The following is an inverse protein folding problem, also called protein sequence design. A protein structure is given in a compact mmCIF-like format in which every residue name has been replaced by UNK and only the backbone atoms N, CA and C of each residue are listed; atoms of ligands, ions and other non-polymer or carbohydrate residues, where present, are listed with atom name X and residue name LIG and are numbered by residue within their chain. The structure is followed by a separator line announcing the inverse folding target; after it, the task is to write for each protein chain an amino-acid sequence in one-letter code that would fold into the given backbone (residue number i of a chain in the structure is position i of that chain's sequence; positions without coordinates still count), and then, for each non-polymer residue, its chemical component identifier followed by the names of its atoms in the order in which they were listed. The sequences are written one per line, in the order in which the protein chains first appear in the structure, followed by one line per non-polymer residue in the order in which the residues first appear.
data_IF_711076662661
#
_entry.id   IF_711076662661
#
_cell.length_a   1.000
_cell.length_b   1.000
_cell.length_c   1.000
_cell.angle_alpha   90.00
_cell.angle_beta   90.00
_cell.angle_gamma   90.00
#
_symmetry.space_group_name_H-M   'P 1'
#
loop_
_entity.id
_entity.type
_entity.pdbx_description
1 polymer ?
#
# COMPACT_ATOMS: atom_id res chain seq x y z
N UNK A 1 -6.96 16.03 -23.70
CA UNK A 1 -6.25 14.75 -23.18
C UNK A 1 -4.66 15.64 -24.18
N UNK A 2 -3.53 15.44 -23.76
CA UNK A 2 -2.21 16.13 -24.44
C UNK A 2 -1.79 14.74 -24.99
N UNK A 3 -1.45 14.39 -26.07
CA UNK A 3 -0.28 13.02 -26.98
C UNK A 3 0.43 13.33 -25.60
N UNK A 4 0.66 11.98 -25.28
CA UNK A 4 1.88 11.73 -24.42
C UNK A 4 2.72 10.23 -25.40
N UNK A 5 4.53 11.10 -24.75
CA UNK A 5 5.32 10.07 -25.50
C UNK A 5 5.39 8.32 -24.95
N UNK A 6 5.75 7.73 -25.84
CA UNK A 6 5.66 5.68 -25.08
C UNK A 6 6.71 5.74 -26.07
N UNK A 7 7.31 4.55 -25.53
CA UNK A 7 8.44 3.54 -26.48
C UNK A 7 7.66 2.87 -26.53
N UNK A 8 7.72 2.33 -27.37
CA UNK A 8 6.91 0.68 -27.69
C UNK A 8 8.63 -0.41 -27.70
N UNK A 9 8.35 -1.37 -27.33
CA UNK A 9 9.81 -2.57 -27.46
C UNK A 9 8.79 -3.87 -27.81
N UNK A 10 9.45 -4.18 -28.70
CA UNK A 10 8.85 -5.98 -29.01
C UNK A 10 10.36 -6.59 -29.07
N UNK A 11 9.94 -7.74 -28.28
CA UNK A 11 10.93 -8.91 -27.89
C UNK A 11 9.69 -9.96 -28.65
N UNK A 12 10.50 -11.01 -28.77
CA UNK A 12 9.80 -12.26 -29.41
C UNK A 12 8.96 -12.97 -28.90
N UNK A 13 8.24 -12.58 -27.03
CA UNK A 13 7.43 -13.14 -26.75
C UNK A 13 6.47 -12.25 -25.83
N UNK A 14 6.96 -10.83 -25.91
CA UNK A 14 6.14 -10.05 -24.90
C UNK A 14 6.17 -8.40 -25.55
N UNK A 15 5.30 -7.63 -25.61
CA UNK A 15 5.71 -6.19 -26.17
C UNK A 15 5.45 -5.20 -25.07
N UNK A 16 6.31 -4.20 -25.12
CA UNK A 16 6.22 -3.54 -23.79
C UNK A 16 6.43 -1.82 -24.15
N UNK A 17 5.27 -1.49 -23.71
CA UNK A 17 4.56 0.14 -24.06
C UNK A 17 4.78 1.02 -22.98
N UNK A 18 6.33 1.48 -22.86
CA UNK A 18 6.14 2.17 -21.66
C UNK A 18 6.63 4.11 -21.82
N UNK A 19 5.48 4.92 -21.11
CA UNK A 19 6.10 6.34 -20.97
C UNK A 19 7.33 6.24 -20.26
N UNK A 20 7.55 7.39 -20.73
CA UNK A 20 9.28 7.23 -20.02
C UNK A 20 9.42 6.92 -18.76
N UNK A 21 10.23 6.21 -17.96
CA UNK A 21 10.08 6.31 -16.60
C UNK A 21 9.20 5.52 -15.75
N UNK A 22 7.83 5.19 -16.86
CA UNK A 22 6.59 4.06 -15.77
C UNK A 22 7.17 2.62 -15.76
N UNK A 23 7.60 2.56 -14.05
CA UNK A 23 7.19 1.10 -14.10
C UNK A 23 6.40 -0.12 -14.90
N UNK A 24 7.08 -1.10 -14.88
CA UNK A 24 6.52 -2.03 -15.73
C UNK A 24 6.12 -3.31 -14.86
N UNK A 25 5.34 -4.56 -14.98
CA UNK A 25 5.09 -5.24 -14.09
C UNK A 25 6.33 -6.47 -14.68
N UNK A 26 7.76 -5.93 -14.57
CA UNK A 26 8.78 -6.80 -14.77
C UNK A 26 9.67 -6.37 -14.02
N UNK A 27 9.17 -4.92 -13.40
CA UNK A 27 10.24 -4.93 -12.31
C UNK A 27 10.32 -5.81 -11.30
N UNK A 28 11.51 -5.87 -10.61
CA UNK A 28 11.83 -6.83 -9.66
C UNK A 28 11.65 -6.69 -8.23
N UNK A 29 11.09 -5.48 -8.00
CA UNK A 29 10.13 -5.25 -6.92
C UNK A 29 10.00 -3.56 -7.37
N UNK A 30 8.29 -3.53 -7.48
CA UNK A 30 7.25 -2.41 -7.94
C UNK A 30 7.27 -2.05 -6.64
N UNK A 31 7.20 -0.57 -6.64
CA UNK A 31 7.24 0.20 -5.17
C UNK A 31 5.71 0.37 -4.88
N UNK A 32 5.03 0.61 -3.59
CA UNK A 32 3.91 0.23 -3.04
C UNK A 32 2.86 1.19 -3.58
N UNK A 33 3.49 2.19 -4.59
CA UNK A 33 2.88 3.64 -5.36
C UNK A 33 2.61 2.98 -6.41
N UNK A 34 3.07 1.48 -7.05
CA UNK A 34 2.94 1.38 -8.07
C UNK A 34 1.03 0.96 -8.34
N UNK A 35 0.11 1.14 -9.42
CA UNK A 35 -0.89 0.80 -9.22
C UNK A 35 -0.99 -0.45 -10.78
N UNK A 36 -1.38 -1.49 -10.90
CA UNK A 36 -1.25 -2.36 -11.78
C UNK A 36 -2.55 -2.74 -12.07
N UNK A 37 -3.07 -3.44 -13.38
CA UNK A 37 -4.74 -3.74 -14.08
C UNK A 37 -4.09 -5.00 -14.74
N UNK A 38 -4.85 -6.01 -14.90
CA UNK A 38 -4.86 -7.06 -15.33
C UNK A 38 -5.94 -6.99 -16.17
N UNK A 39 -5.26 -7.16 -17.99
CA UNK A 39 -6.48 -6.25 -18.70
C UNK A 39 -5.62 -7.88 -20.32
N UNK A 40 -7.07 -7.76 -21.21
CA UNK A 40 -7.02 -9.19 -22.22
C UNK A 40 -5.42 -8.63 -22.78
N UNK A 41 -5.08 -9.91 -22.82
CA UNK A 41 -3.75 -9.92 -22.91
C UNK A 41 -2.79 -9.35 -22.69
N UNK A 42 -2.25 -8.78 -21.36
CA UNK A 42 -1.76 -8.28 -20.80
C UNK A 42 -1.77 -8.08 -19.03
N UNK A 43 -0.55 -6.60 -18.90
CA UNK A 43 -1.27 -5.78 -18.18
C UNK A 43 -1.14 -4.33 -18.10
N UNK A 44 -1.69 -3.45 -17.66
CA UNK A 44 -1.34 -1.88 -17.13
C UNK A 44 -0.92 -1.31 -16.09
N UNK A 45 0.27 -0.96 -15.77
CA UNK A 45 0.78 0.00 -14.93
C UNK A 45 0.64 1.45 -15.09
N UNK A 46 0.88 2.04 -13.43
CA UNK A 46 1.00 3.50 -13.59
C UNK A 46 1.89 3.58 -11.88
N UNK A 47 2.03 4.75 -11.97
CA UNK A 47 2.64 5.56 -10.66
C UNK A 47 1.56 6.08 -9.98
N UNK A 48 1.40 5.99 -8.80
CA UNK A 48 0.31 6.69 -8.05
C UNK A 48 0.04 8.43 -7.75
N UNK A 49 2.08 8.33 -7.49
CA UNK A 49 2.68 10.23 -7.73
C UNK A 49 2.28 10.79 -9.15
N UNK A 50 1.94 9.93 -10.10
CA UNK A 50 2.79 10.43 -11.55
C UNK A 50 1.21 10.81 -11.99
N UNK A 51 1.59 12.13 -12.86
CA UNK A 51 0.27 13.05 -13.54
C UNK A 51 0.12 12.22 -14.64
N UNK A 52 0.66 11.29 -15.39
CA UNK A 52 0.60 10.15 -16.67
C UNK A 52 -0.27 9.79 -16.47
N UNK A 53 -1.15 10.10 -17.77
CA UNK A 53 -2.35 9.42 -17.79
C UNK A 53 -2.70 8.23 -18.49
N UNK A 54 -1.30 8.18 -19.32
CA UNK A 54 -1.40 7.07 -20.43
C UNK A 54 -0.33 5.91 -19.25
N UNK A 55 -0.72 4.42 -19.52
CA UNK A 55 -0.10 3.26 -18.97
C UNK A 55 1.09 2.87 -19.03
N UNK A 56 1.80 2.53 -18.60
CA UNK A 56 3.17 1.33 -19.31
C UNK A 56 1.66 0.01 -19.31
N UNK A 57 2.28 -0.52 -20.64
CA UNK A 57 1.66 -1.99 -21.03
C UNK A 57 3.05 -3.02 -20.79
N UNK A 58 2.32 -4.31 -20.46
CA UNK A 58 3.05 -5.35 -20.96
C UNK A 58 2.36 -6.51 -21.26
N UNK A 59 2.25 -6.81 -22.70
CA UNK A 59 1.47 -7.65 -23.33
C UNK A 59 2.00 -9.11 -23.31
N UNK A 60 1.28 -9.96 -23.20
CA UNK A 60 1.76 -11.50 -23.36
C UNK A 60 0.98 -11.84 -24.30
N UNK A 61 -0.25 -11.68 -24.92
CA UNK A 61 -0.85 -11.51 -25.80
C UNK A 61 -1.18 -11.08 -26.57
N UNK A 62 -0.22 -9.91 -27.39
CA UNK A 62 -0.38 -8.72 -28.23
C UNK A 62 -1.67 -8.78 -29.58
N UNK A 63 -2.08 -9.96 -30.03
CA UNK A 63 -2.93 -10.14 -30.89
C UNK A 63 -4.29 -10.31 -30.18
N UNK A 64 -4.78 -10.77 -28.49
CA UNK A 64 -5.86 -10.38 -28.25
C UNK A 64 -5.93 -8.95 -27.39
N UNK A 65 -4.59 -8.02 -27.46
CA UNK A 65 -5.00 -6.86 -27.07
C UNK A 65 -5.48 -6.15 -27.97
N UNK A 66 -5.06 -6.45 -29.60
CA UNK A 66 -5.89 -5.19 -30.24
C UNK A 66 -7.35 -5.03 -30.10
N UNK A 67 -7.88 -5.75 -29.29
CA UNK A 67 -9.58 -5.30 -28.86
C UNK A 67 -9.29 -4.07 -28.57
N UNK A 68 -8.48 -3.49 -27.65
CA UNK A 68 -8.54 -2.72 -26.56
C UNK A 68 -7.59 -2.00 -27.38
N UNK A 69 -6.51 -1.49 -27.50
CA UNK A 69 -5.24 -1.21 -27.63
C UNK A 69 -5.26 0.29 -28.12
N UNK A 70 -6.11 0.26 -29.65
CA UNK A 70 -6.51 1.61 -29.83
C UNK A 70 -7.10 2.52 -29.51
N UNK A 71 -7.92 1.81 -28.37
CA UNK A 71 -8.66 3.11 -27.13
C UNK A 71 -7.72 3.44 -26.61
N UNK A 72 -6.86 2.92 -25.92
CA UNK A 72 -6.43 2.97 -24.74
C UNK A 72 -4.73 3.90 -25.02
N UNK A 73 -3.92 3.77 -26.21
CA UNK A 73 -3.03 4.55 -26.79
C UNK A 73 -3.13 5.12 -28.10
N UNK A 74 -4.63 4.84 -28.74
CA UNK A 74 -4.67 5.66 -29.92
C UNK A 74 -4.26 4.30 -31.09
N UNK A 75 -4.86 4.69 -32.29
CA UNK A 75 -4.33 3.90 -33.36
C UNK A 75 -3.19 3.51 -34.32
N UNK A 76 -2.14 4.85 -33.79
CA UNK A 76 -0.74 4.38 -33.81
C UNK A 76 -0.03 3.52 -33.43
N UNK A 77 -0.24 3.10 -32.24
CA UNK A 77 0.34 2.60 -31.22
C UNK A 77 -0.12 1.61 -31.73
N UNK A 78 -1.68 0.92 -31.52
CA UNK A 78 -1.52 -0.67 -31.94
C UNK A 78 -1.13 -0.93 -33.43
N UNK A 79 -1.51 0.00 -34.38
CA UNK A 79 -0.84 -0.46 -35.39
C UNK A 79 0.91 -1.07 -35.57
N UNK A 80 1.48 -0.53 -34.81
CA UNK A 80 3.01 -0.21 -34.33
C UNK A 80 2.98 -1.83 -34.06
N UNK A 81 2.37 -2.23 -32.59
CA UNK A 81 2.06 -3.31 -32.28
C UNK A 81 2.02 -4.25 -33.32
N UNK A 82 0.75 -4.36 -34.09
CA UNK A 82 0.28 -5.20 -34.88
C UNK A 82 1.56 -5.46 -36.10
N UNK A 83 2.50 -4.41 -36.48
CA UNK A 83 3.27 -4.78 -37.66
C UNK A 83 4.48 -5.41 -36.55
N UNK A 84 4.92 -5.28 -35.45
CA UNK A 84 5.69 -5.86 -34.57
C UNK A 84 6.93 -4.73 -34.60
N UNK A 85 6.62 -3.31 -35.01
CA UNK A 85 7.79 -2.41 -34.89
C UNK A 85 7.49 -1.89 -33.17
N UNK A 86 9.03 -1.31 -33.05
CA UNK A 86 9.67 -0.85 -32.37
C UNK A 86 10.38 1.14 -32.34
N UNK A 87 10.01 1.48 -31.37
CA UNK A 87 10.28 3.03 -31.22
C UNK A 87 9.29 4.03 -30.74
N UNK A 88 9.87 4.98 -30.40
CA UNK A 88 9.23 6.05 -29.82
C UNK A 88 8.09 6.50 -30.89
N UNK A 89 6.46 6.60 -30.24
CA UNK A 89 5.36 6.86 -30.88
C UNK A 89 4.91 7.56 -29.84
N UNK A 90 3.66 8.38 -29.98
CA UNK A 90 2.96 9.28 -29.51
C UNK A 90 1.39 8.56 -29.47
N UNK A 91 0.80 8.31 -27.74
CA UNK A 91 -0.34 7.89 -27.77
C UNK A 91 -1.24 8.78 -27.10
N UNK A 92 -2.26 8.29 -27.75
CA UNK A 92 -3.10 9.43 -27.65
C UNK A 92 -4.33 8.82 -27.86
N UNK A 93 -5.22 8.24 -26.23
CA UNK A 93 -6.62 7.51 -26.00
C UNK A 93 -7.50 7.73 -27.32
N UNK A 94 -8.02 6.81 -28.01
CA UNK A 94 -9.33 7.33 -28.87
C UNK A 94 -10.54 7.48 -28.04
N UNK A 95 -10.02 6.62 -26.80
CA UNK A 95 -11.83 6.51 -25.98
C UNK A 95 -11.15 6.92 -24.48
N UNK A 96 -10.64 8.55 -24.53
CA UNK A 96 -10.14 8.71 -22.92
C UNK A 96 -11.04 8.23 -21.88
N UNK A 97 -11.95 8.68 -21.63
CA UNK A 97 -12.56 8.28 -20.69
C UNK A 97 -12.76 6.74 -20.38
N UNK A 98 -12.66 5.79 -21.28
CA UNK A 98 -11.92 4.51 -21.16
C UNK A 98 -10.75 4.72 -20.31
N UNK A 99 -9.52 4.88 -21.09
CA UNK A 99 -8.29 5.02 -20.32
C UNK A 99 -8.34 5.88 -18.99
N UNK A 100 -9.52 6.69 -18.51
CA UNK A 100 -9.51 7.53 -17.61
C UNK A 100 -10.21 6.47 -16.50
N UNK A 101 -10.93 5.94 -16.54
CA UNK A 101 -12.09 4.51 -15.91
C UNK A 101 -10.97 3.63 -15.64
N UNK A 102 -10.32 3.59 -16.70
CA UNK A 102 -9.27 1.96 -16.35
C UNK A 102 -8.13 2.32 -15.37
N UNK A 103 -7.85 4.04 -15.36
CA UNK A 103 -6.81 4.27 -14.19
C UNK A 103 -7.27 4.66 -12.42
N UNK A 104 -8.65 4.80 -12.92
CA UNK A 104 -9.48 5.09 -11.95
C UNK A 104 -9.63 3.16 -11.04
N UNK A 105 -9.72 2.46 -12.21
CA UNK A 105 -10.04 1.01 -11.69
C UNK A 105 -8.80 0.68 -10.84
N UNK A 106 -7.40 0.80 -11.79
CA UNK A 106 -6.31 -0.03 -10.86
C UNK A 106 -6.05 0.99 -9.68
N UNK A 107 -6.19 2.01 -9.57
CA UNK A 107 -5.87 3.30 -8.24
C UNK A 107 -7.29 2.33 -7.09
N UNK A 108 -8.35 2.43 -7.46
CA UNK A 108 -9.46 1.82 -6.63
C UNK A 108 -8.83 0.07 -6.09
N UNK A 109 -8.08 -0.91 -7.09
CA UNK A 109 -7.36 -2.22 -6.72
C UNK A 109 -6.44 -1.90 -5.23
N UNK A 110 -5.44 -0.73 -5.99
CA UNK A 110 -4.49 -0.40 -4.96
C UNK A 110 -4.90 0.28 -3.98
N UNK A 111 -6.03 0.77 -3.65
CA UNK A 111 -6.61 1.51 -2.40
C UNK A 111 -7.43 0.05 -1.33
N UNK A 112 -7.72 -0.93 -2.42
CA UNK A 112 -8.22 -2.11 -1.63
C UNK A 112 -7.29 -3.04 -0.98
N UNK A 113 -5.96 -3.01 -1.73
CA UNK A 113 -5.07 -3.67 -1.28
C UNK A 113 -3.98 -2.81 -0.75
N UNK A 114 -3.66 -2.08 -0.49
CA UNK A 114 -2.83 -0.75 0.23
C UNK A 114 -2.76 0.57 0.84
N UNK A 115 -4.36 1.06 0.92
CA UNK A 115 -4.50 2.08 1.32
C UNK A 115 -3.91 2.28 3.07
N UNK A 116 -3.04 3.01 2.92
CA UNK A 116 -1.92 3.76 4.24
C UNK A 116 -2.96 4.06 5.60
N UNK A 117 -4.38 3.29 5.92
CA UNK A 117 -4.48 3.83 6.99
C UNK A 117 -4.19 3.61 8.20
N UNK A 118 -4.32 4.92 8.54
CA UNK A 118 -3.34 5.27 10.11
C UNK A 118 -4.35 6.16 11.43
N UNK A 119 -4.66 5.70 11.95
CA UNK A 119 -4.89 6.52 13.30
C UNK A 119 -4.23 7.46 13.80
N UNK A 120 -3.18 7.46 13.94
CA UNK A 120 -1.73 7.93 14.64
C UNK A 120 -1.77 9.65 13.29
N UNK A 121 -1.63 9.35 12.15
CA UNK A 121 -1.91 10.12 11.30
C UNK A 121 -3.31 11.09 10.35
N UNK A 122 -3.87 10.43 11.26
CA UNK A 122 -5.74 10.95 11.10
C UNK A 122 -5.87 10.13 9.72
N UNK A 123 -5.64 8.99 8.78
CA UNK A 123 -6.00 8.70 7.78
C UNK A 123 -7.10 7.60 7.81
N UNK A 124 -8.30 7.64 7.66
CA UNK A 124 -9.03 6.86 8.20
C UNK A 124 -8.88 5.70 7.12
N UNK A 125 -9.41 4.34 7.75
CA UNK A 125 -9.79 3.23 6.83
C UNK A 125 -10.80 3.50 5.92
N UNK A 126 -10.81 2.97 4.92
CA UNK A 126 -11.57 2.97 3.59
C UNK A 126 -12.86 1.78 3.89
N UNK A 127 -14.52 2.18 4.23
CA UNK A 127 -15.35 1.41 4.02
C UNK A 127 -15.15 0.29 3.00
N UNK A 128 -14.81 -1.16 3.31
CA UNK A 128 -14.94 -1.98 2.62
C UNK A 128 -16.26 -2.46 1.32
N UNK A 129 -17.29 -1.80 1.50
CA UNK A 129 -18.34 -2.25 1.14
C UNK A 129 -18.89 -1.14 0.31
N UNK A 130 -18.40 0.44 0.83
CA UNK A 130 -18.58 1.39 -0.50
C UNK A 130 -17.09 1.45 -1.21
N UNK A 131 -16.04 0.49 -1.17
CA UNK A 131 -15.22 0.54 -1.78
C UNK A 131 -15.00 -0.60 -2.84
N UNK A 132 -15.90 -1.79 -2.82
CA UNK A 132 -16.28 -2.71 -3.45
C UNK A 132 -17.69 -2.59 -4.82
N UNK A 133 -18.92 -1.08 -4.10
CA UNK A 133 -19.18 -0.95 -5.17
C UNK A 133 -18.81 0.01 -5.95
N UNK A 134 -17.54 1.21 -5.36
CA UNK A 134 -16.62 1.75 -6.40
C UNK A 134 -15.82 0.81 -7.18
N UNK A 135 -15.49 -0.42 -6.64
CA UNK A 135 -14.51 -1.24 -7.69
C UNK A 135 -15.77 -1.67 -8.86
N UNK A 136 -16.83 -2.68 -8.17
CA UNK A 136 -17.76 -3.18 -9.25
C UNK A 136 -17.95 -2.31 -10.40
N UNK A 137 -18.58 -0.91 -10.43
CA UNK A 137 -19.26 0.25 -10.87
C UNK A 137 -17.49 0.23 -12.07
N UNK A 138 -16.68 0.39 -11.66
CA UNK A 138 -15.60 0.46 -12.47
C UNK A 138 -15.40 -0.75 -13.35
N UNK A 139 -15.41 -1.46 -12.64
CA UNK A 139 -14.97 -3.00 -13.68
C UNK A 139 -16.04 -3.01 -15.15
N UNK A 140 -17.31 -2.47 -14.36
CA UNK A 140 -18.60 -2.47 -15.48
C UNK A 140 -17.76 -1.59 -16.84
N UNK A 141 -17.42 -0.21 -16.28
CA UNK A 141 -17.17 0.68 -17.22
C UNK A 141 -15.97 -0.03 -18.24
N UNK A 142 -14.85 -0.67 -17.29
CA UNK A 142 -13.85 -1.42 -17.82
C UNK A 142 -14.21 -3.06 -18.71
N UNK A 143 -15.17 -3.37 -18.64
CA UNK A 143 -15.95 -4.42 -19.29
C UNK A 143 -14.69 -4.76 -20.36
N UNK A 144 -14.41 -4.09 -21.28
CA UNK A 144 -14.31 -4.52 -22.63
C UNK A 144 -12.53 -4.26 -22.74
N UNK A 145 -11.57 -4.20 -21.57
CA UNK A 145 -10.40 -4.26 -21.52
C UNK A 145 -9.99 -5.51 -20.48
N UNK A 146 -10.81 -4.93 -19.33
CA UNK A 146 -10.48 -6.12 -17.87
C UNK A 146 -10.49 -7.43 -18.40
N UNK A 147 -9.56 -8.21 -17.92
CA UNK A 147 -9.35 -9.80 -17.39
C UNK A 147 -8.80 -10.36 -16.23
N UNK A 148 -9.11 -11.77 -16.23
CA UNK A 148 -8.56 -12.70 -15.22
C UNK A 148 -9.04 -12.13 -13.81
N UNK A 149 -8.18 -11.66 -12.31
CA UNK A 149 -8.91 -11.38 -11.22
C UNK A 149 -9.71 -10.02 -11.00
N UNK A 150 -8.90 -9.27 -12.00
CA UNK A 150 -9.60 -7.70 -12.22
C UNK A 150 -10.98 -7.80 -13.05
N UNK A 151 -11.29 -8.74 -13.83
CA UNK A 151 -12.31 -8.73 -14.37
C UNK A 151 -13.80 -9.51 -13.44
N UNK A 152 -13.44 -9.63 -12.40
CA UNK A 152 -14.14 -10.58 -11.32
C UNK A 152 -14.33 -9.66 -10.11
N UNK A 153 -15.54 -8.83 -10.04
CA UNK A 153 -15.72 -8.17 -8.44
C UNK A 153 -14.99 -9.26 -7.46
N UNK A 154 -14.02 -9.00 -6.56
CA UNK A 154 -13.72 -9.05 -5.34
C UNK A 154 -14.82 -9.57 -4.53
N UNK A 155 -15.09 -10.58 -4.13
CA UNK A 155 -16.03 -11.12 -3.03
C UNK A 155 -15.89 -9.87 -1.80
N UNK A 156 -16.37 -9.11 -1.10
CA UNK A 156 -16.60 -8.44 -0.35
C UNK A 156 -16.70 -9.39 1.01
N UNK A 157 -15.42 -9.47 1.20
CA UNK A 157 -15.72 -9.92 2.68
C UNK A 157 -16.86 -9.21 3.79
N UNK A 158 -17.69 -10.13 4.47
CA UNK A 158 -18.71 -9.10 5.25
C UNK A 158 -17.58 -8.24 6.28
N UNK A 159 -17.37 -7.05 5.96
CA UNK A 159 -17.50 -6.02 7.15
C UNK A 159 -18.41 -5.62 8.32
N UNK A 160 -17.89 -6.23 9.56
CA UNK A 160 -18.12 -6.14 10.77
C UNK A 160 -18.42 -4.92 11.44
N UNK A 161 -19.57 -4.21 12.03
CA UNK A 161 -19.25 -3.56 13.09
C UNK A 161 -18.31 -3.11 13.85
N UNK A 162 -16.72 -2.30 13.35
CA UNK A 162 -15.67 -1.90 14.51
C UNK A 162 -16.07 -0.63 14.57
N UNK A 163 -16.72 -0.16 16.26
CA UNK A 163 -16.64 0.47 16.55
C UNK A 163 -15.51 1.58 16.53
N UNK A 164 -15.59 2.75 15.37
CA UNK A 164 -13.78 3.10 15.55
C UNK A 164 -13.19 3.75 16.33
N UNK A 165 -12.04 3.32 16.99
CA UNK A 165 -11.36 3.96 18.28
C UNK A 165 -10.54 5.28 17.91
N UNK A 166 -11.24 5.95 18.33
CA UNK A 166 -11.48 7.49 18.44
C UNK A 166 -10.15 8.50 18.23
N UNK A 167 -9.84 9.19 17.91
CA UNK A 167 -8.62 10.21 17.58
C UNK A 167 -7.90 10.82 18.89
N UNK A 168 -9.38 10.96 20.06
CA UNK A 168 -9.13 11.28 21.34
C UNK A 168 -8.94 10.37 22.17
N UNK A 169 -9.07 9.17 21.93
CA UNK A 169 -8.20 7.77 22.81
C UNK A 169 -7.13 7.40 23.07
N UNK A 170 -6.38 8.54 22.13
CA UNK A 170 -4.90 8.93 22.03
C UNK A 170 -4.38 10.08 22.80
N UNK A 171 -5.31 9.94 24.27
CA UNK A 171 -4.61 10.65 25.30
C UNK A 171 -3.54 10.50 25.63
N UNK A 172 -2.28 10.88 25.01
CA UNK A 172 -1.02 10.71 25.66
C UNK A 172 -0.94 10.56 27.09
N UNK A 173 -0.63 9.29 27.48
CA UNK A 173 -0.75 8.90 28.72
C UNK A 173 0.95 9.34 29.12
N UNK A 174 1.40 10.64 29.53
CA UNK A 174 2.72 11.04 30.40
C UNK A 174 1.79 11.06 31.52
N UNK A 175 1.69 10.11 32.12
CA UNK A 175 0.81 9.21 33.54
C UNK A 175 2.59 9.16 34.02
N UNK A 176 1.99 9.57 35.71
CA UNK A 176 3.57 9.01 36.29
C UNK A 176 3.60 7.58 36.53
N UNK A 177 4.32 6.89 36.17
CA UNK A 177 4.61 5.74 36.57
C UNK A 177 3.50 5.02 37.15
N UNK A 178 2.36 4.39 36.58
CA UNK A 178 1.98 3.07 37.61
C UNK A 178 2.47 2.89 38.96
N UNK A 179 2.50 2.51 40.31
CA UNK A 179 2.81 1.97 41.45
C UNK A 179 2.88 0.48 41.13
N UNK A 180 3.78 -0.20 40.54
CA UNK A 180 4.16 -1.22 40.34
C UNK A 180 4.99 -1.63 39.44
N UNK A 181 5.74 -0.89 38.52
CA UNK A 181 6.82 -1.34 37.66
C UNK A 181 8.41 -0.65 38.41
N UNK A 182 8.99 -1.77 38.76
CA UNK A 182 10.20 -1.45 39.67
C UNK A 182 11.52 -1.60 38.82
N UNK A 183 11.86 -1.50 37.58
CA UNK A 183 13.00 -1.77 36.64
C UNK A 183 13.06 -0.15 36.29
N UNK A 184 14.27 0.10 35.63
CA UNK A 184 15.36 0.97 35.77
C UNK A 184 14.64 1.37 34.10
N UNK A 185 14.28 2.15 33.71
CA UNK A 185 13.74 1.99 31.92
C UNK A 185 15.56 2.85 31.64
N UNK A 186 16.22 2.02 30.19
CA UNK A 186 17.62 2.30 30.26
C UNK A 186 17.49 3.03 28.80
N UNK A 187 16.43 2.98 28.36
CA UNK A 187 16.32 3.60 26.97
C UNK A 187 14.65 3.27 26.08
N UNK A 188 14.62 4.40 25.44
CA UNK A 188 13.41 4.49 25.01
C UNK A 188 13.30 5.11 23.41
N UNK A 189 12.78 4.13 22.25
CA UNK A 189 12.72 5.01 20.92
C UNK A 189 11.41 4.49 20.14
N UNK A 190 11.71 5.12 19.14
CA UNK A 190 10.49 5.00 18.10
C UNK A 190 10.95 4.77 16.72
N UNK A 191 10.14 3.82 15.76
CA UNK A 191 10.59 3.79 14.17
C UNK A 191 9.35 3.27 13.46
N UNK A 192 10.00 3.65 12.27
CA UNK A 192 8.88 3.44 11.04
C UNK A 192 9.26 1.81 10.92
N UNK A 193 8.25 1.31 9.82
CA UNK A 193 8.56 0.02 9.42
C UNK A 193 7.81 0.02 8.14
N UNK A 194 9.01 -1.12 7.85
CA UNK A 194 8.56 -1.82 6.03
C UNK A 194 7.49 -2.12 5.85
N UNK A 195 6.38 -1.50 4.89
CA UNK A 195 5.28 -2.05 5.16
C UNK A 195 4.96 -3.17 4.14
N UNK A 196 6.13 -3.25 3.02
CA UNK A 196 6.18 -4.53 2.47
C UNK A 196 6.08 -5.67 3.46
N UNK A 197 6.43 -5.83 4.65
CA UNK A 197 6.99 -7.35 5.48
C UNK A 197 5.93 -7.34 6.11
N UNK A 198 4.65 -6.71 6.27
CA UNK A 198 3.29 -6.85 7.01
C UNK A 198 2.28 -7.28 5.61
N UNK A 199 0.74 -7.56 5.84
CA UNK A 199 -0.11 -7.60 4.90
C UNK A 199 -1.04 -6.16 5.24
N UNK A 200 -1.40 -5.58 4.16
CA UNK A 200 -2.35 -4.74 4.68
C UNK A 200 -3.57 -5.03 5.91
N UNK A 201 -3.89 -3.80 7.02
CA UNK A 201 -4.81 -3.60 7.62
C UNK A 201 -4.19 -4.82 8.66
N UNK A 202 -2.92 -4.91 8.99
CA UNK A 202 -1.95 -5.40 10.45
C UNK A 202 -2.14 -4.27 11.04
N UNK A 203 -0.65 -3.79 10.42
CA UNK A 203 -0.36 -2.40 11.48
C UNK A 203 -1.31 -0.87 11.05
N UNK A 204 -1.05 0.06 11.71
CA UNK A 204 -0.81 1.51 11.54
C UNK A 204 0.09 1.36 10.30
N UNK A 205 -0.39 2.66 9.30
CA UNK A 205 0.73 2.93 8.18
C UNK A 205 1.70 4.23 8.89
N UNK A 206 1.58 4.57 10.01
CA UNK A 206 2.49 5.98 10.39
C UNK A 206 4.11 5.38 10.37
N UNK A 207 4.57 6.32 10.34
CA UNK A 207 6.22 6.31 10.46
C UNK A 207 6.75 6.28 11.93
N UNK A 208 5.77 6.18 12.72
CA UNK A 208 5.43 6.35 14.15
C UNK A 208 4.81 5.46 14.86
N UNK A 209 4.45 4.75 13.97
CA UNK A 209 3.52 2.79 14.12
C UNK A 209 4.26 2.42 15.55
N UNK A 210 5.84 2.31 15.14
CA UNK A 210 6.44 1.31 16.38
C UNK A 210 7.42 2.15 17.48
N UNK A 211 7.15 1.41 18.58
CA UNK A 211 7.55 2.12 19.65
C UNK A 211 8.01 1.12 20.61
N UNK A 212 9.61 1.36 21.28
CA UNK A 212 10.11 0.03 22.16
C UNK A 212 10.85 1.18 23.45
N UNK A 213 10.94 0.68 24.34
CA UNK A 213 11.16 0.28 25.80
C UNK A 213 12.18 -0.96 26.27
N UNK A 214 13.67 -0.28 26.46
CA UNK A 214 14.30 -0.99 27.16
C UNK A 214 14.35 -0.70 28.96
N UNK A 215 14.51 -1.85 29.71
CA UNK A 215 14.14 -2.10 31.04
C UNK A 215 15.03 -3.28 31.52
N UNK A 216 15.46 -2.34 32.71
CA UNK A 216 16.56 -3.29 33.59
C UNK A 216 15.54 -3.69 34.77
N UNK A 217 15.55 -5.44 35.34
CA UNK A 217 14.91 -5.41 36.44
C UNK A 217 15.63 -6.35 37.28
N UNK A 218 16.19 -6.29 38.64
CA UNK A 218 17.21 -7.35 39.43
C UNK A 218 18.39 -8.26 38.29
N UNK A 219 19.24 -7.11 37.36
CA UNK A 219 20.18 -7.17 36.70
C UNK A 219 20.07 -7.59 35.65
N UNK A 220 18.24 -8.20 35.12
CA UNK A 220 18.07 -8.79 33.71
C UNK A 220 17.80 -7.50 32.94
N UNK A 221 18.24 -7.38 31.71
CA UNK A 221 17.49 -6.51 30.54
C UNK A 221 16.45 -7.05 29.76
N UNK A 222 15.55 -5.89 29.74
CA UNK A 222 14.46 -6.65 28.74
C UNK A 222 13.90 -5.42 27.64
N UNK A 223 13.81 -5.84 26.53
CA UNK A 223 13.17 -5.13 25.58
C UNK A 223 11.72 -5.08 25.60
N UNK A 224 10.80 -4.79 25.42
CA UNK A 224 9.28 -4.57 25.10
C UNK A 224 9.16 -3.43 23.83
N UNK A 225 8.57 -4.30 22.82
CA UNK A 225 7.84 -3.49 22.13
C UNK A 225 6.83 -3.48 21.66
N UNK A 226 5.94 -2.09 20.86
CA UNK A 226 4.92 -1.96 20.87
C UNK A 226 4.78 -1.01 19.55
N UNK A 227 3.60 -1.95 18.70
CA UNK A 227 3.26 -1.52 17.54
C UNK A 227 1.31 -1.39 17.67
N UNK A 228 1.55 0.08 16.80
CA UNK A 228 -0.53 0.24 16.13
C UNK A 228 -0.50 -0.71 15.41
N UNK A 229 -1.78 -1.43 15.91
CA UNK A 229 -2.82 -1.82 15.02
C UNK A 229 -2.95 -1.25 13.92
N UNK A 230 -3.35 -1.45 12.49
CA UNK A 230 -4.13 -1.23 11.92
C UNK A 230 -5.96 -0.26 11.97
N UNK A 231 -5.86 0.91 12.11
CA UNK A 231 -7.35 1.05 11.84
C UNK A 231 -8.70 -0.14 11.67
N UNK A 232 -9.34 -0.60 12.13
CA UNK A 232 -10.32 -1.49 11.80
C UNK A 232 -9.67 -3.03 11.66
N UNK A 233 -8.59 -3.08 11.97
CA UNK A 233 -7.79 -4.51 12.67
C UNK A 233 -8.99 -5.50 12.57
N UNK A 234 -9.37 -6.89 11.72
CA UNK A 234 -10.04 -8.26 11.89
C UNK A 234 -9.82 -8.65 13.28
N UNK A 235 -10.64 -8.56 14.05
CA UNK A 235 -10.20 -10.10 15.33
C UNK A 235 -10.23 -11.03 14.63
N UNK A 236 -10.39 -11.72 13.74
CA UNK A 236 -10.64 -12.66 13.06
C UNK A 236 -9.43 -13.25 12.85
N UNK A 237 -7.86 -12.04 12.84
CA UNK A 237 -6.71 -12.46 11.89
C UNK A 237 -5.72 -13.68 12.44
N UNK A 238 -5.80 -14.16 11.79
CA UNK A 238 -5.12 -15.68 11.67
C UNK A 238 -3.89 -15.64 12.64
N UNK A 239 -3.25 -16.48 13.40
CA UNK A 239 -2.52 -16.29 14.43
C UNK A 239 -0.65 -16.42 13.86
N UNK A 240 -1.06 -17.00 12.58
CA UNK A 240 0.41 -16.99 11.52
C UNK A 240 0.72 -15.77 10.51
N UNK A 241 -0.47 -14.56 10.60
CA UNK A 241 -0.36 -13.24 9.99
C UNK A 241 0.07 -12.18 11.06
N UNK A 242 0.35 -12.55 12.31
CA UNK A 242 0.68 -12.14 13.45
C UNK A 242 2.04 -11.24 13.82
N UNK A 243 2.03 -10.01 13.83
CA UNK A 243 3.69 -9.55 13.72
C UNK A 243 4.45 -9.94 14.50
N UNK A 244 5.34 -9.92 14.02
CA UNK A 244 6.88 -10.24 14.63
C UNK A 244 8.07 -9.17 14.58
N UNK A 245 8.52 -8.62 16.28
CA UNK A 245 9.53 -7.99 16.08
C UNK A 245 10.67 -8.17 16.32
N UNK A 246 11.98 -7.74 15.84
CA UNK A 246 13.37 -8.31 15.34
C UNK A 246 14.08 -7.31 15.84
N UNK A 247 14.24 -7.14 17.32
CA UNK A 247 15.29 -6.12 17.80
C UNK A 247 16.92 -6.46 17.61
N UNK A 248 17.30 -5.29 17.12
CA UNK A 248 19.19 -5.58 16.60
C UNK A 248 19.18 -4.77 18.00
N UNK A 249 20.58 -5.31 18.54
CA UNK A 249 21.04 -4.77 19.36
C UNK A 249 22.81 -4.60 18.92
N UNK A 250 23.67 -4.41 19.49
CA UNK A 250 25.42 -4.44 19.77
C UNK A 250 25.94 -6.29 19.81
N UNK A 251 25.45 -7.03 20.30
CA UNK A 251 25.74 -8.28 20.46
C UNK A 251 24.69 -9.13 20.01
N UNK A 252 23.67 -9.14 19.64
CA UNK A 252 22.88 -9.84 18.28
C UNK A 252 21.65 -10.12 18.29
N UNK A 253 20.38 -10.01 17.28
CA UNK A 253 19.56 -10.06 17.02
C UNK A 253 18.73 -10.95 18.07
N UNK A 254 17.52 -10.60 18.25
CA UNK A 254 16.67 -11.21 19.20
C UNK A 254 15.48 -11.70 18.13
N UNK A 255 14.44 -12.50 18.01
CA UNK A 255 13.29 -12.19 17.36
C UNK A 255 12.01 -12.68 18.18
N UNK A 256 11.01 -11.98 18.16
CA UNK A 256 9.74 -12.50 19.30
C UNK A 256 8.27 -12.28 18.76
N UNK A 257 7.20 -12.70 18.90
CA UNK A 257 6.14 -12.71 18.33
C UNK A 257 5.53 -11.69 19.16
N UNK A 258 4.50 -11.03 18.63
CA UNK A 258 3.73 -9.61 19.20
C UNK A 258 2.36 -10.62 19.47
N UNK A 259 1.89 -9.84 20.68
CA UNK A 259 0.18 -10.74 20.82
C UNK A 259 -0.65 -8.87 20.53
N UNK A 260 -2.14 -9.51 19.98
CA UNK A 260 -2.63 -7.99 20.16
C UNK A 260 -3.21 -7.89 21.18
N UNK A 261 -3.36 -6.80 22.04
CA UNK A 261 -3.59 -5.67 22.85
C UNK A 261 -4.67 -5.06 22.62
N UNK A 262 -5.65 -5.11 22.11
CA UNK A 262 -6.80 -3.75 21.94
C UNK A 262 -6.19 -3.35 20.56
N UNK A 263 -6.05 -2.14 20.01
CA UNK A 263 -5.22 -1.26 19.42
C UNK A 263 -3.51 -1.77 19.02
N UNK A 264 -3.23 -2.20 20.01
CA UNK A 264 -1.97 -2.36 19.98
C UNK A 264 -1.00 -3.75 19.79
N UNK A 265 -0.23 -4.23 18.98
CA UNK A 265 0.69 -5.21 19.10
C UNK A 265 1.01 -5.03 20.07
N UNK A 266 1.65 -6.34 20.94
CA UNK A 266 2.79 -5.81 22.21
C UNK A 266 3.88 -7.47 22.07
N UNK A 267 4.89 -6.99 22.61
CA UNK A 267 5.81 -8.35 22.80
C UNK A 267 7.07 -7.98 23.59
N UNK A 268 7.84 -8.69 23.78
CA UNK A 268 9.05 -8.51 24.61
C UNK A 268 10.06 -9.55 24.94
N UNK A 269 10.99 -9.81 24.99
CA UNK A 269 11.97 -10.53 25.04
C UNK A 269 13.18 -10.23 26.17
N UNK A 270 14.00 -11.06 26.96
CA UNK A 270 15.18 -10.98 27.32
C UNK A 270 16.71 -10.27 26.41
N UNK A 271 17.19 -9.35 26.84
CA UNK A 271 18.74 -8.98 25.94
C UNK A 271 19.44 -8.88 26.39
N UNK A 272 20.60 -9.42 25.77
CA UNK A 272 22.15 -9.21 26.41
C UNK A 272 22.74 -7.29 25.80
N UNK A 273 21.89 -6.77 26.37
CA UNK A 273 22.68 -5.52 25.52
C UNK A 273 21.78 -4.18 26.51
N UNK A 274 22.61 -3.46 26.29
CA UNK A 274 22.04 -1.79 27.20
C UNK A 274 21.61 -0.56 25.92
N UNK A 275 21.35 -1.10 24.97
CA UNK A 275 21.04 -0.72 23.38
C UNK A 275 20.58 -1.11 22.58
N UNK A 276 19.49 -0.67 22.02
CA UNK A 276 19.22 -0.98 20.36
C UNK A 276 19.27 -0.30 19.77
N UNK A 277 19.46 -0.93 18.10
CA UNK A 277 20.31 -0.07 17.47
C UNK A 277 19.06 -0.27 15.88
N UNK A 278 18.27 -1.10 16.27
CA UNK A 278 17.02 -1.11 15.31
C UNK A 278 16.10 -2.46 15.67
N UNK A 279 14.60 -1.41 15.38
CA UNK A 279 13.55 -2.74 15.87
C UNK A 279 13.12 -2.82 13.94
N UNK A 280 13.23 -3.86 14.06
CA UNK A 280 12.22 -4.27 12.43
C UNK A 280 10.67 -5.32 12.99
N UNK A 281 9.77 -4.90 12.21
CA UNK A 281 8.46 -5.44 12.39
C UNK A 281 8.54 -6.36 10.97
N UNK A 282 7.78 -7.28 10.85
CA UNK A 282 7.36 -8.36 9.87
C UNK A 282 6.24 -9.31 10.16
N UNK A 283 5.69 -9.83 9.29
CA UNK A 283 5.18 -11.55 9.17
C UNK A 283 5.75 -12.07 8.44
N UNK A 284 5.70 -13.20 9.01
CA UNK A 284 7.26 -14.15 8.56
C UNK A 284 6.32 -14.95 7.04
N UNK A 285 7.09 -14.96 6.09
CA UNK A 285 6.88 -15.29 4.51
C UNK A 285 6.27 -14.35 3.60
N UNK A 286 6.54 -12.37 4.57
CA UNK A 286 5.34 -11.38 3.80
C UNK A 286 6.42 -10.43 3.31
N UNK A 287 7.01 -10.20 1.95
CA UNK A 287 7.76 -9.24 1.43
C UNK A 287 9.26 -9.93 1.43
N UNK A 288 10.02 -8.77 1.45
CA UNK A 288 11.31 -8.96 1.35
C UNK A 288 12.24 -9.49 2.31
N UNK A 289 13.34 -9.95 2.00
CA UNK A 289 14.01 -10.78 3.39
C UNK A 289 14.32 -8.90 4.35
N UNK A 290 14.71 -9.73 5.71
CA UNK A 290 15.29 -8.38 6.44
C UNK A 290 17.05 -8.41 6.02
N UNK A 291 17.08 -7.08 5.46
CA UNK A 291 18.45 -6.40 4.91
C UNK A 291 18.63 -6.59 3.65
N UNK A 292 17.57 -6.90 2.71
CA UNK A 292 18.12 -6.75 1.07
C UNK A 292 18.02 -5.67 1.06
N UNK A 293 18.96 -5.10 0.40
CA UNK A 293 19.10 -3.98 -0.46
C UNK A 293 17.42 -3.89 -1.01
N UNK A 294 17.58 -1.94 -0.75
CA UNK A 294 16.26 -1.85 -1.81
C UNK A 294 16.63 -0.80 -2.08
N UNK A 295 16.75 -0.61 -3.51
CA UNK A 295 16.76 0.68 -4.40
C UNK A 295 15.47 1.29 -4.94
N UNK A 296 15.41 2.22 -3.82
CA UNK A 296 14.03 3.18 -4.04
C UNK A 296 13.10 2.99 -3.27
N UNK A 297 12.67 2.15 -2.28
CA UNK A 297 11.74 2.01 -1.33
C UNK A 297 12.13 2.26 0.18
N UNK A 298 11.27 3.25 0.78
CA UNK A 298 11.78 3.90 2.06
C UNK A 298 10.80 5.31 2.60
N UNK A 299 11.64 5.38 3.70
CA UNK A 299 10.82 6.36 4.46
C UNK A 299 10.10 7.72 3.69
N UNK A 300 10.89 8.06 2.89
CA UNK A 300 10.51 9.48 1.91
C UNK A 300 9.29 8.89 0.94
N UNK A 301 9.31 7.71 0.42
CA UNK A 301 8.23 7.12 -0.18
C UNK A 301 6.92 6.97 0.34
N UNK A 302 7.01 6.59 1.65
CA UNK A 302 6.00 6.41 2.16
C UNK A 302 5.28 7.75 2.72
N UNK A 303 6.14 8.15 3.13
CA UNK A 303 5.79 9.98 3.13
C UNK A 303 5.07 10.33 2.57
N UNK A 304 5.22 10.33 0.53
CA UNK A 304 4.84 10.90 -0.15
C UNK A 304 3.11 10.14 -0.52
N UNK A 305 3.40 9.05 -0.34
CA UNK A 305 2.12 8.28 -0.20
C UNK A 305 1.27 8.73 1.27
N UNK A 306 1.43 9.15 2.05
CA UNK A 306 0.71 9.74 2.99
C UNK A 306 0.47 10.69 2.71
N UNK A 307 1.48 11.90 2.41
CA UNK A 307 0.88 13.05 2.33
C UNK A 307 0.01 13.03 1.13
N UNK A 308 0.18 12.41 -0.13
CA UNK A 308 -0.73 12.06 -1.39
C UNK A 308 -2.00 12.12 -0.89
N UNK A 309 -2.16 11.06 0.08
CA UNK A 309 -3.66 10.28 0.52
C UNK A 309 -4.48 11.27 1.51
N UNK A 310 -3.82 12.33 1.99
CA UNK A 310 -4.27 13.12 3.29
C UNK A 310 -4.85 14.43 2.56
N UNK A 311 -3.90 14.79 1.17
CA UNK A 311 -4.49 15.93 0.69
C UNK A 311 -5.57 16.16 -0.28
N UNK A 312 -5.91 14.20 -0.50
CA UNK A 312 -7.06 13.84 -1.26
C UNK A 312 -8.28 13.99 -0.47
N UNK A 313 -8.49 13.35 0.66
CA UNK A 313 -9.40 13.48 1.64
C UNK A 313 -9.36 14.73 2.20
N UNK A 314 -8.78 15.72 2.70
CA UNK A 314 -9.16 17.49 2.66
C UNK A 314 -9.31 18.24 1.68
N UNK A 315 -9.50 17.55 0.35
CA UNK A 315 -9.87 18.88 -0.71
C UNK A 315 -10.98 17.45 -1.68
N UNK A 316 -12.02 16.80 -1.21
CA UNK A 316 -12.77 15.94 -2.08
C UNK A 316 -13.28 16.43 -2.97
N UNK A 317 -13.51 17.76 -2.75
CA UNK A 317 -14.64 18.72 -3.66
C UNK A 317 -13.64 19.39 -5.02
N UNK A 318 -12.59 18.95 -5.21
CA UNK A 318 -11.21 19.62 -5.96
C UNK A 318 -10.64 18.51 -6.64
N UNK A 319 -11.04 17.03 -6.51
CA UNK A 319 -10.74 15.96 -7.37
C UNK A 319 -12.04 15.41 -7.93
N UNK A 320 -12.39 15.25 -9.56
CA UNK A 320 -13.21 14.66 -10.14
C UNK A 320 -13.36 13.41 -9.72
N UNK A 321 -12.11 12.40 -9.38
CA UNK A 321 -11.70 11.28 -9.53
C UNK A 321 -11.64 10.42 -8.15
N UNK A 322 -11.92 11.14 -6.99
CA UNK A 322 -12.02 11.01 -5.95
C UNK A 322 -13.38 9.55 -5.95
N UNK A 323 -13.00 8.29 -5.01
CA UNK A 323 -13.85 7.14 -5.16
C UNK A 323 -15.09 7.78 -4.17
N UNK A 324 -15.73 6.86 -3.97
CA UNK A 324 -17.10 7.34 -3.00
C UNK A 324 -16.09 6.69 -1.77
N UNK A 325 -15.74 5.70 -1.96
CA UNK A 325 -15.43 5.61 -0.67
C UNK A 325 -14.45 6.75 0.39
N UNK A 326 -13.74 7.09 -0.67
CA UNK A 326 -12.94 8.61 0.01
C UNK A 326 -13.69 9.29 0.14
N UNK A 327 -14.84 9.85 -0.50
CA UNK A 327 -15.44 10.54 0.37
C UNK A 327 -16.47 10.63 1.37
N UNK A 328 -16.99 9.15 1.72
CA UNK A 328 -17.50 8.90 2.89
C UNK A 328 -16.18 9.14 4.26
N UNK A 329 -15.13 8.38 3.75
CA UNK A 329 -13.98 8.63 4.83
C UNK A 329 -13.74 9.75 5.28
N UNK A 330 -13.54 10.40 4.04
CA UNK A 330 -13.33 12.06 4.12
C UNK A 330 -14.73 13.29 4.82
N UNK A 331 -15.39 12.63 5.21
CA UNK A 331 -17.10 13.10 5.46
C UNK A 331 -16.63 12.86 7.08
N UNK A 332 -16.57 11.61 7.39
CA UNK A 332 -16.20 10.94 8.87
C UNK A 332 -15.82 11.27 9.49
N UNK A 333 -14.31 12.27 9.20
CA UNK A 333 -13.33 13.17 9.74
C UNK A 333 -13.66 14.20 10.21
N UNK A 334 -15.05 15.28 8.98
CA UNK A 334 -15.55 16.35 9.44
C UNK A 334 -16.66 16.36 10.46
N UNK A 335 -17.27 15.40 10.91
CA UNK A 335 -18.73 15.26 11.84
C UNK A 335 -17.78 15.48 13.22
N UNK A 336 -16.60 16.07 13.52
CA UNK A 336 -16.21 16.62 14.84
C UNK A 336 -16.04 18.08 14.82
#
# INVERSE_FOLDING_TARGET
MMPETVFLHSDNEVVVISPAGAPTVHDAMPGLDTLVLEVIGGHLSWVLLSEQTVPAAVLHDPDAAQEWLWAVYGEPVALAVADGRSGELLATPARPELAEAARQLGYAHWAAHWWPASTIDGIPALDSEVLGGDLASLTEVCESIVDGADAQPSPVAPSFDATAARRQDYALAAGPAGPGRTGLVLATGTSGWDWRRCPPGVLDASEFAVSWRLTRESGSTTVEVRAAAAPDLDAALPGHLWPRARVVTTAAPTDFGLQPNGDTWIGGAPIDADNVVRVDIYVPGVGPAIGATDSGYGPAQRQRIREFVVARLRSPDRSELLLEAERVAAASDTDF
#
